data_IF_644409740469
#
_entry.id   IF_644409740469
#
_cell.length_a   1.000
_cell.length_b   1.000
_cell.length_c   1.000
_cell.angle_alpha   90.00
_cell.angle_beta   90.00
_cell.angle_gamma   90.00
#
_symmetry.space_group_name_H-M   'P 1'
#
loop_
_entity.id
_entity.type
_entity.pdbx_description
1 polymer ?
#
# COMPACT_ATOMS: atom_id res chain seq x y z
N UNK A 1 -13.23 22.40 9.13
CA UNK A 1 -13.15 21.56 9.19
C UNK A 1 -12.97 21.27 10.33
N UNK A 2 -13.76 19.82 10.58
CA UNK A 2 -14.18 19.00 11.57
C UNK A 2 -12.59 18.30 11.43
N UNK A 3 -11.97 18.09 12.29
CA UNK A 3 -11.27 17.26 12.60
C UNK A 3 -11.50 15.92 13.31
N UNK A 4 -11.20 14.57 13.04
CA UNK A 4 -11.63 13.51 13.66
C UNK A 4 -11.68 13.75 15.33
N UNK A 5 -12.88 12.75 15.53
CA UNK A 5 -13.02 12.89 17.08
C UNK A 5 -11.73 11.52 17.34
N UNK A 6 -11.28 11.77 18.58
CA UNK A 6 -10.43 10.52 19.44
C UNK A 6 -10.61 9.50 18.90
N UNK A 7 -12.10 8.95 19.01
CA UNK A 7 -12.52 7.83 18.88
C UNK A 7 -12.25 6.97 17.29
N UNK A 8 -12.65 8.26 16.25
CA UNK A 8 -12.46 8.34 14.83
C UNK A 8 -10.84 8.07 14.78
N UNK A 9 -10.24 8.89 15.15
CA UNK A 9 -8.70 8.81 14.72
C UNK A 9 -8.12 7.54 15.33
N UNK A 10 -8.96 6.59 16.29
CA UNK A 10 -7.98 5.62 16.41
C UNK A 10 -8.55 4.78 15.88
N UNK A 11 -10.04 4.74 15.36
CA UNK A 11 -10.62 3.97 14.40
C UNK A 11 -9.12 3.69 13.20
N UNK A 12 -9.46 4.75 12.72
CA UNK A 12 -8.52 5.24 11.56
C UNK A 12 -7.08 4.46 11.33
N UNK A 13 -6.67 4.89 12.61
CA UNK A 13 -5.21 4.65 13.03
C UNK A 13 -4.67 3.08 12.97
N UNK A 14 -6.23 2.54 13.73
CA UNK A 14 -6.08 0.47 13.37
C UNK A 14 -6.29 0.19 12.20
N UNK A 15 -7.34 1.07 11.32
CA UNK A 15 -7.59 0.41 9.94
C UNK A 15 -6.22 0.79 9.09
N UNK A 16 -5.13 1.66 8.94
CA UNK A 16 -4.09 1.91 8.66
C UNK A 16 -3.51 0.85 8.97
N UNK A 17 -2.77 0.51 10.50
CA UNK A 17 -2.14 -0.27 10.83
C UNK A 17 -2.48 -1.67 10.49
N UNK A 18 -3.92 -2.26 9.76
CA UNK A 18 -3.99 -3.56 9.76
C UNK A 18 -3.84 -3.53 8.29
N UNK A 19 -3.91 -2.50 7.24
CA UNK A 19 -3.40 -1.98 5.72
C UNK A 19 -1.61 -2.45 5.70
N UNK A 20 -1.40 -1.67 6.16
CA UNK A 20 0.23 -1.37 6.03
C UNK A 20 1.12 -3.04 6.78
N UNK A 21 0.42 -3.56 7.63
CA UNK A 21 1.22 -4.74 7.98
C UNK A 21 0.67 -5.51 7.76
N UNK A 22 -0.53 -5.94 6.14
CA UNK A 22 -0.61 -6.72 5.63
C UNK A 22 -0.72 -6.29 3.91
N UNK A 23 0.03 -5.82 3.56
CA UNK A 23 0.29 -5.42 2.09
C UNK A 23 0.49 -5.97 1.17
N UNK A 24 0.64 -7.70 1.21
CA UNK A 24 0.46 -9.08 0.92
C UNK A 24 -1.37 -9.40 0.67
N UNK A 25 -1.86 -8.99 1.28
CA UNK A 25 -3.28 -9.02 1.20
C UNK A 25 -4.28 -8.06 0.64
N UNK A 26 -5.21 -8.21 0.16
CA UNK A 26 -6.32 -7.83 -0.46
C UNK A 26 -7.81 -7.40 0.40
N UNK A 27 -7.56 -6.75 1.60
CA UNK A 27 -8.33 -6.51 1.90
C UNK A 27 -9.28 -5.50 1.64
N UNK A 28 -10.48 -5.50 1.50
CA UNK A 28 -11.73 -4.81 0.72
C UNK A 28 -12.32 -3.46 2.08
N UNK A 29 -12.75 -2.80 1.28
CA UNK A 29 -12.97 -1.58 1.91
C UNK A 29 -14.90 -2.00 2.88
N UNK A 30 -15.42 -3.15 2.05
CA UNK A 30 -16.74 -3.99 2.97
C UNK A 30 -16.15 -4.52 4.09
N UNK A 31 -14.89 -5.28 3.65
CA UNK A 31 -14.38 -6.00 4.80
C UNK A 31 -13.78 -5.27 6.19
N UNK A 32 -13.24 -3.94 5.41
CA UNK A 32 -12.99 -3.06 6.69
C UNK A 32 -13.88 -2.41 7.58
N UNK A 33 -14.97 -1.94 6.57
CA UNK A 33 -15.98 -1.09 7.39
C UNK A 33 -17.21 -2.54 8.15
N UNK A 34 -17.19 -3.61 8.03
CA UNK A 34 -17.76 -4.41 8.82
C UNK A 34 -16.60 -4.84 10.03
N UNK A 35 -15.39 -4.72 10.06
CA UNK A 35 -15.09 -5.07 11.45
C UNK A 35 -14.73 -4.03 12.11
N UNK A 36 -14.84 -2.39 11.97
CA UNK A 36 -14.69 -1.56 12.65
C UNK A 36 -16.08 -1.08 12.98
N UNK A 37 -17.28 -1.35 12.06
CA UNK A 37 -18.49 -1.07 12.25
C UNK A 37 -18.13 0.40 11.91
N UNK A 38 -18.23 1.19 10.51
CA UNK A 38 -17.97 2.17 10.00
C UNK A 38 -18.20 2.05 8.52
N UNK A 39 -19.55 3.25 8.71
CA UNK A 39 -19.62 3.17 7.38
C UNK A 39 -18.47 3.23 5.93
N UNK A 40 -18.73 2.78 4.86
CA UNK A 40 -17.26 3.03 3.76
C UNK A 40 -17.09 4.38 3.55
N UNK A 41 -18.19 5.12 3.16
CA UNK A 41 -18.06 6.73 2.83
C UNK A 41 -17.42 7.44 3.72
N UNK A 42 -17.79 7.02 5.28
CA UNK A 42 -16.91 7.90 6.25
C UNK A 42 -15.55 7.20 6.67
N UNK A 43 -15.58 6.20 6.62
CA UNK A 43 -14.32 5.19 6.29
C UNK A 43 -13.17 6.10 5.47
N UNK A 44 -13.74 6.42 3.98
CA UNK A 44 -12.52 6.82 3.19
C UNK A 44 -12.26 8.40 3.12
N UNK A 45 -13.26 9.28 4.01
CA UNK A 45 -13.43 10.15 4.18
C UNK A 45 -12.39 10.77 5.39
N UNK A 46 -12.61 9.91 6.54
CA UNK A 46 -11.72 10.23 7.87
C UNK A 46 -10.51 9.50 7.39
N UNK A 47 -10.31 8.82 6.62
CA UNK A 47 -8.63 8.18 6.35
C UNK A 47 -8.08 9.11 5.16
N UNK A 48 -8.70 9.83 4.50
CA UNK A 48 -8.03 10.48 3.90
C UNK A 48 -7.72 12.12 4.61
N UNK A 49 -8.81 12.67 5.09
CA UNK A 49 -8.65 13.28 6.37
C UNK A 49 -7.25 13.44 7.58
N UNK A 50 -7.36 12.16 7.95
CA UNK A 50 -5.99 11.99 8.90
C UNK A 50 -5.06 11.52 7.94
N UNK A 51 -4.56 11.14 6.92
CA UNK A 51 -3.17 10.83 5.97
C UNK A 51 -3.27 11.51 4.80
N UNK A 52 -4.28 12.58 4.64
CA UNK A 52 -4.07 13.20 3.29
C UNK A 52 -4.11 12.52 1.99
N UNK A 53 -4.39 11.05 2.12
CA UNK A 53 -4.91 10.71 0.47
C UNK A 53 -5.51 9.38 0.62
N UNK A 54 -5.94 8.94 -0.44
CA UNK A 54 -7.33 7.47 0.01
C UNK A 54 -6.40 6.53 0.51
N UNK A 55 -7.46 5.60 0.89
CA UNK A 55 -6.68 4.74 1.18
C UNK A 55 -6.23 3.45 0.15
N UNK A 56 -6.28 3.63 -1.27
CA UNK A 56 -6.26 3.34 -2.42
C UNK A 56 -4.54 3.60 -2.79
N UNK A 57 -4.18 4.88 -2.68
CA UNK A 57 -3.29 5.36 -3.45
C UNK A 57 -2.25 5.46 -1.75
N UNK A 58 -2.46 5.43 -0.87
CA UNK A 58 -1.74 5.60 0.36
C UNK A 58 -1.43 3.72 0.49
N UNK A 59 -2.19 3.03 0.56
CA UNK A 59 -1.67 1.37 -0.29
C UNK A 59 -0.59 1.23 -1.03
N UNK A 60 -0.92 1.88 -1.93
CA UNK A 60 -0.15 1.43 -2.87
C UNK A 60 1.40 2.10 -3.21
N UNK A 61 1.41 3.48 -2.37
CA UNK A 61 2.98 3.90 -1.76
C UNK A 61 3.36 3.32 -1.33
N UNK A 62 2.73 2.29 -0.12
CA UNK A 62 3.65 1.53 0.60
C UNK A 62 3.63 0.09 0.30
N UNK A 63 3.17 -0.35 -0.69
CA UNK A 63 3.59 -1.53 -1.55
C UNK A 63 4.54 -1.29 -2.40
N UNK A 64 5.04 -0.32 -2.85
CA UNK A 64 5.97 0.54 -3.77
C UNK A 64 7.32 0.57 -3.06
N UNK A 65 7.11 0.98 -1.65
CA UNK A 65 8.25 1.11 -0.97
C UNK A 65 8.84 0.22 -0.40
N UNK A 66 7.79 -0.91 -0.09
CA UNK A 66 8.18 -2.19 0.15
C UNK A 66 8.82 -3.07 -0.68
N UNK A 67 8.54 -2.64 -2.15
CA UNK A 67 8.98 -3.33 -3.20
C UNK A 67 10.38 -3.12 -3.75
N UNK A 68 10.70 -1.44 -3.83
CA UNK A 68 12.01 -1.38 -3.98
C UNK A 68 12.93 -1.79 -2.47
N UNK A 69 12.48 -1.59 -1.48
CA UNK A 69 13.28 -2.25 -0.59
C UNK A 69 13.87 -3.95 -0.80
N UNK A 70 12.70 -4.38 -1.01
CA UNK A 70 13.08 -5.68 -1.17
C UNK A 70 13.52 -6.21 -2.84
N UNK A 71 13.87 -5.33 -3.84
CA UNK A 71 14.58 -5.56 -5.04
C UNK A 71 16.08 -4.79 -5.17
N UNK A 72 16.35 -4.47 -3.88
CA UNK A 72 18.04 -3.83 -3.19
C UNK A 72 18.07 -4.88 -2.15
N UNK A 73 17.48 -5.43 -1.57
CA UNK A 73 17.93 -6.26 -0.61
C UNK A 73 17.76 -8.00 -0.46
N UNK A 74 16.86 -8.15 -1.47
CA UNK A 74 16.39 -9.63 -1.39
C UNK A 74 17.24 -9.89 -2.66
N UNK A 75 17.33 -11.05 -3.05
CA UNK A 75 17.71 -11.78 -4.17
C UNK A 75 16.51 -12.70 -4.70
N UNK A 76 15.19 -12.29 -4.36
CA UNK A 76 13.99 -13.04 -4.87
C UNK A 76 13.56 -12.21 -6.41
N UNK A 77 13.42 -13.23 -6.79
CA UNK A 77 13.03 -12.59 -8.42
C UNK A 77 11.41 -11.41 -8.54
N UNK A 78 11.68 -10.89 -9.80
CA UNK A 78 10.87 -9.98 -9.83
C UNK A 78 9.19 -10.61 -9.63
N UNK A 79 8.92 -11.84 -10.09
CA UNK A 79 7.64 -12.44 -9.64
C UNK A 79 7.33 -12.61 -8.12
N UNK A 80 8.31 -13.13 -7.71
CA UNK A 80 8.37 -13.16 -6.49
C UNK A 80 7.95 -11.67 -5.27
N UNK A 81 8.76 -10.33 -5.83
CA UNK A 81 8.36 -9.51 -5.35
C UNK A 81 7.16 -8.55 -5.53
N UNK A 82 6.75 -9.05 -6.41
CA UNK A 82 5.48 -8.46 -6.82
C UNK A 82 4.30 -9.28 -5.86
N UNK A 83 4.40 -10.43 -5.84
CA UNK A 83 3.51 -11.14 -5.17
C UNK A 83 3.35 -10.44 -3.41
N UNK A 84 5.37 -10.76 -3.20
CA UNK A 84 5.19 -10.22 -1.83
C UNK A 84 4.26 -8.82 -1.08
N UNK A 85 4.00 -7.83 -2.47
CA UNK A 85 3.63 -6.78 -1.85
C UNK A 85 2.38 -6.64 -2.58
N UNK A 86 1.61 -8.01 -2.77
CA UNK A 86 0.11 -7.88 -2.96
C UNK A 86 -0.14 -8.00 -4.86
N UNK A 87 0.61 -8.09 -5.63
CA UNK A 87 -0.21 -8.09 -7.07
C UNK A 87 -0.01 -9.64 -7.44
N UNK A 88 -0.82 -9.95 -8.07
CA UNK A 88 -0.81 -11.42 -8.64
C UNK A 88 -0.35 -11.59 -9.70
N UNK A 89 -0.35 -10.54 -11.09
CA UNK A 89 0.58 -10.32 -11.79
C UNK A 89 2.18 -9.73 -12.00
N UNK A 90 2.85 -9.88 -12.19
CA UNK A 90 4.20 -9.49 -12.77
C UNK A 90 4.41 -8.32 -13.65
N UNK A 91 3.34 -8.35 -14.63
CA UNK A 91 2.82 -7.08 -15.02
C UNK A 91 2.61 -6.08 -14.70
N UNK A 92 1.57 -6.29 -13.89
CA UNK A 92 0.32 -5.31 -13.41
C UNK A 92 1.45 -4.31 -12.28
N UNK A 93 2.63 -5.33 -11.64
CA UNK A 93 3.39 -4.88 -10.69
C UNK A 93 4.62 -3.47 -11.03
N UNK A 94 4.74 -4.59 -12.52
CA UNK A 94 5.76 -3.54 -13.55
C UNK A 94 5.47 -2.17 -13.77
N UNK A 95 4.08 -2.41 -14.23
CA UNK A 95 3.45 -1.14 -14.59
C UNK A 95 3.54 -0.02 -13.70
N UNK A 96 2.88 -0.57 -12.43
CA UNK A 96 2.65 0.10 -10.91
C UNK A 96 3.72 0.82 -10.66
N UNK A 97 5.19 0.12 -10.16
CA UNK A 97 6.11 0.43 -9.95
C UNK A 97 6.50 1.69 -10.90
N UNK A 98 6.86 1.39 -12.12
CA UNK A 98 7.21 2.29 -13.69
C UNK A 98 6.43 3.89 -13.24
N UNK A 99 4.71 3.48 -12.61
CA UNK A 99 4.33 5.25 -12.52
C UNK A 99 4.77 5.41 -11.37
N UNK A 100 4.86 4.85 -10.03
CA UNK A 100 5.91 5.41 -9.27
C UNK A 100 7.41 5.96 -9.15
N UNK A 101 8.00 4.90 -9.92
CA UNK A 101 9.16 5.00 -9.46
C UNK A 101 9.66 6.01 -11.21
N UNK A 102 9.26 6.17 -12.57
CA UNK A 102 9.78 6.61 -13.21
C UNK A 102 9.87 5.27 -14.22
N UNK A 103 10.82 4.31 -13.30
CA UNK A 103 11.50 3.33 -14.45
C UNK A 103 10.79 1.48 -14.33
N UNK A 104 11.21 0.87 -14.60
CA UNK A 104 10.67 -0.80 -14.58
C UNK A 104 11.44 -1.21 -13.34
N UNK A 105 11.02 -2.27 -12.45
CA UNK A 105 11.57 -2.83 -11.71
C UNK A 105 12.70 -3.58 -12.02
N UNK A 106 13.28 -4.17 -13.10
CA UNK A 106 14.21 -4.69 -13.39
C UNK A 106 15.60 -3.96 -13.37
N UNK A 107 14.80 -2.70 -14.27
CA UNK A 107 15.87 -1.17 -14.42
C UNK A 107 16.19 -1.32 -12.65
N UNK A 108 15.24 -0.74 -12.36
CA UNK A 108 15.45 -0.37 -10.56
C UNK A 108 16.49 -0.98 -10.44
N UNK A 109 16.33 -2.49 -10.19
CA UNK A 109 17.72 -3.20 -9.72
C UNK A 109 18.77 -3.28 -10.31
N UNK A 110 18.66 -3.22 -11.44
CA UNK A 110 20.15 -2.79 -12.05
C UNK A 110 21.08 -1.84 -12.22
N UNK A 111 20.37 -1.16 -11.84
CA UNK A 111 20.54 0.66 -11.29
C UNK A 111 21.37 0.61 -10.10
N UNK A 112 20.56 0.34 -9.28
CA UNK A 112 21.63 -0.22 -8.26
C UNK A 112 22.07 -1.45 -7.40
N UNK A 113 22.70 -2.20 -8.55
CA UNK A 113 23.08 -2.98 -8.56
C UNK A 113 24.78 -2.96 -8.35
N UNK A 114 25.91 -3.33 -7.39
CA UNK A 114 27.07 -3.61 -7.27
C UNK A 114 27.54 -1.66 -6.81
N UNK A 115 26.57 -1.62 -5.74
CA UNK A 115 27.03 -0.56 -5.09
C UNK A 115 26.89 -1.43 -3.46
#
# INVERSE_FOLDING_TARGET
AAGLTPQQREIIHQVHQLLTENLDSRITIEQLSRRFLMNPSTMKELFKAEYGSSIAAHIRQHRMEKASALLLESGDSLAQVARAVGYESQSKFSAEFKKVFGMLPSEFRKLHAGH
#
